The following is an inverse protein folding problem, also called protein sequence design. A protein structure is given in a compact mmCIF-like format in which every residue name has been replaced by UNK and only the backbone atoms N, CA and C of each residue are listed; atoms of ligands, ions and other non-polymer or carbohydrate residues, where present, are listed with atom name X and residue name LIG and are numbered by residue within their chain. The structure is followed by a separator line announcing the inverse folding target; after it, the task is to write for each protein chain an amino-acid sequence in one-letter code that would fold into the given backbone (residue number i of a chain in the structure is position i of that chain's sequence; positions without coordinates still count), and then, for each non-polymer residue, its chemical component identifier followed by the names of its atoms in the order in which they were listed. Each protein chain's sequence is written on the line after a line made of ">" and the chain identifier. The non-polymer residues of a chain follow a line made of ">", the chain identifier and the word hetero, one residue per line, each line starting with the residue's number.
data_IF_298733782258
#
_entry.id   IF_298733782258
#
_cell.length_a   1.000
_cell.length_b   1.000
_cell.length_c   1.000
_cell.angle_alpha   90.00
_cell.angle_beta   90.00
_cell.angle_gamma   90.00
#
_symmetry.space_group_name_H-M   'P 1'
#
loop_
_entity.id
_entity.type
_entity.pdbx_description
1 polymer ?
#
# COMPACT_ATOMS: atom_id res chain seq x y z
N UNK A 1 -17.24 12.29 7.93
CA UNK A 1 -17.82 11.91 6.83
C UNK A 1 -19.66 12.45 7.34
N UNK A 2 -19.91 12.73 8.44
CA UNK A 2 -20.89 13.33 9.28
C UNK A 2 -20.68 15.41 8.55
N UNK A 3 -19.94 16.03 9.13
CA UNK A 3 -20.30 17.44 8.77
C UNK A 3 -20.40 17.47 7.22
N UNK A 4 -19.50 16.31 6.26
CA UNK A 4 -20.24 16.59 4.90
C UNK A 4 -21.40 16.39 4.42
N UNK A 5 -22.70 15.77 5.31
CA UNK A 5 -23.53 15.24 5.18
C UNK A 5 -24.49 16.02 5.67
N UNK A 6 -23.91 16.86 6.88
CA UNK A 6 -24.82 17.75 7.51
C UNK A 6 -24.66 19.12 5.97
N UNK A 7 -23.79 19.41 6.00
CA UNK A 7 -23.70 20.78 4.63
C UNK A 7 -24.20 20.11 3.56
N UNK A 8 -24.60 18.64 3.27
CA UNK A 8 -25.26 18.48 2.08
C UNK A 8 -26.79 18.44 1.89
N UNK A 9 -26.99 18.16 3.54
CA UNK A 9 -28.69 18.38 4.10
C UNK A 9 -29.19 19.52 4.01
N UNK A 10 -28.32 20.74 4.75
CA UNK A 10 -28.79 21.90 4.67
C UNK A 10 -28.73 23.27 3.59
N UNK A 11 -28.08 22.32 2.39
CA UNK A 11 -27.72 22.92 1.40
C UNK A 11 -29.49 23.02 0.43
N UNK A 12 -30.34 21.83 0.96
CA UNK A 12 -31.15 21.49 0.03
C UNK A 12 -32.40 23.27 0.05
N UNK A 13 -32.78 23.71 -0.83
CA UNK A 13 -33.32 25.12 -0.60
C UNK A 13 -34.77 24.74 0.42
N UNK A 14 -35.17 23.58 0.18
CA UNK A 14 -37.01 23.31 0.86
C UNK A 14 -36.55 22.14 1.88
N UNK A 15 -38.29 22.41 2.89
CA UNK A 15 -38.18 21.09 3.87
C UNK A 15 -37.92 19.48 3.27
N UNK A 16 -38.85 19.82 2.44
CA UNK A 16 -39.70 18.60 1.56
C UNK A 16 -38.11 17.68 0.96
N UNK A 17 -36.82 18.73 0.49
CA UNK A 17 -35.97 18.10 0.01
C UNK A 17 -34.98 17.85 1.09
N UNK A 18 -34.84 18.38 2.04
CA UNK A 18 -33.98 18.23 3.04
C UNK A 18 -34.52 16.59 4.09
N UNK A 19 -35.77 16.41 3.68
CA UNK A 19 -36.27 15.51 4.47
C UNK A 19 -35.98 14.33 3.60
N UNK A 20 -36.42 14.70 2.41
CA UNK A 20 -35.87 13.53 1.57
C UNK A 20 -34.39 13.22 1.34
N UNK A 21 -33.52 14.18 1.64
CA UNK A 21 -32.14 13.75 1.76
C UNK A 21 -31.83 13.13 3.23
N UNK A 22 -32.12 13.67 4.25
CA UNK A 22 -32.31 12.92 5.72
C UNK A 22 -32.64 11.29 5.48
N UNK A 23 -33.78 10.59 4.56
CA UNK A 23 -34.05 9.77 4.35
C UNK A 23 -33.01 8.62 3.53
N UNK A 24 -32.47 9.29 2.82
CA UNK A 24 -30.91 8.65 1.78
C UNK A 24 -29.58 8.36 3.05
N UNK A 25 -29.16 7.18 2.59
CA UNK A 25 -28.21 6.74 3.01
C UNK A 25 -26.38 7.70 2.11
N UNK A 26 -26.86 8.87 1.25
CA UNK A 26 -26.09 9.56 0.82
C UNK A 26 -25.36 9.96 1.94
N UNK A 27 -24.13 9.95 1.55
CA UNK A 27 -22.83 10.68 2.79
C UNK A 27 -22.75 9.82 4.16
N UNK A 28 -23.70 9.11 4.61
CA UNK A 28 -23.58 8.33 5.58
C UNK A 28 -22.14 7.68 5.82
N UNK A 29 -21.94 7.35 7.45
CA UNK A 29 -21.03 7.10 7.98
C UNK A 29 -20.93 5.72 7.64
N UNK A 30 -22.40 5.04 7.73
CA UNK A 30 -22.65 3.93 7.59
C UNK A 30 -23.82 3.35 6.38
N UNK A 31 -23.47 2.26 5.86
CA UNK A 31 -24.71 1.74 4.88
C UNK A 31 -25.38 0.89 5.20
N UNK A 32 -26.37 0.39 4.56
CA UNK A 32 -27.31 -0.09 4.52
C UNK A 32 -27.36 -1.59 5.23
N UNK A 33 -25.58 -2.20 5.44
CA UNK A 33 -25.40 -3.41 5.33
C UNK A 33 -24.84 -3.70 7.21
N UNK A 34 -24.91 -1.90 7.49
CA UNK A 34 -23.86 -2.11 8.80
C UNK A 34 -22.81 -1.89 8.55
N UNK A 35 -22.26 -1.78 7.28
CA UNK A 35 -20.83 -1.55 7.29
C UNK A 35 -20.64 -0.01 7.35
N UNK A 36 -19.29 0.37 7.86
CA UNK A 36 -18.94 1.51 8.25
C UNK A 36 -17.48 1.77 6.62
N UNK A 37 -17.79 3.20 6.09
CA UNK A 37 -16.93 3.27 5.52
C UNK A 37 -15.49 3.64 5.90
N UNK A 38 -14.57 3.32 5.69
CA UNK A 38 -13.01 3.22 5.81
C UNK A 38 -12.35 3.58 4.83
N UNK A 39 -11.69 4.84 4.65
CA UNK A 39 -10.52 5.52 4.01
C UNK A 39 -9.54 4.89 3.84
N UNK A 40 -9.18 4.68 5.04
CA UNK A 40 -7.95 3.39 5.64
C UNK A 40 -7.59 2.82 4.38
N UNK A 41 -8.45 1.69 4.88
CA UNK A 41 -8.71 0.59 3.72
C UNK A 41 -7.72 0.82 2.45
N UNK A 42 -8.18 2.34 1.58
CA UNK A 42 -7.50 2.43 0.06
C UNK A 42 -6.26 2.37 0.46
N UNK A 43 -5.13 2.99 1.58
CA UNK A 43 -3.72 3.18 1.52
C UNK A 43 -3.60 1.78 2.29
N UNK A 44 -4.29 1.01 3.21
CA UNK A 44 -3.61 -0.71 3.17
C UNK A 44 -3.80 -1.15 1.32
N UNK A 45 -4.71 -1.45 0.82
CA UNK A 45 -4.79 -2.17 -0.88
C UNK A 45 -4.27 -1.61 -1.69
N UNK A 46 -3.40 -0.14 -1.63
CA UNK A 46 -2.25 0.48 -2.34
C UNK A 46 -0.92 -0.15 -1.74
N UNK A 47 -0.70 -0.25 -0.26
CA UNK A 47 0.44 -0.72 -0.17
C UNK A 47 0.66 -2.70 -0.40
N UNK A 48 -0.57 -3.13 -0.01
CA UNK A 48 -0.95 -4.64 -0.24
C UNK A 48 -0.41 -5.04 -1.97
N UNK A 49 -0.65 -4.02 -2.76
CA UNK A 49 -0.72 -4.33 -4.22
C UNK A 49 1.29 -3.36 -4.40
N UNK A 50 1.25 -2.74 -3.91
CA UNK A 50 3.19 -2.75 -4.05
C UNK A 50 3.93 -3.20 -3.42
N UNK A 51 3.64 -4.20 -2.46
CA UNK A 51 4.65 -5.40 -1.69
C UNK A 51 4.28 -6.34 -2.83
N UNK A 52 3.20 -6.67 -3.49
CA UNK A 52 3.01 -7.96 -4.40
C UNK A 52 3.68 -7.55 -5.46
N UNK A 53 3.70 -6.83 -5.50
CA UNK A 53 4.16 -6.33 -7.30
C UNK A 53 6.00 -6.06 -7.27
N UNK A 54 6.70 -6.44 -5.84
CA UNK A 54 7.96 -6.68 -5.47
C UNK A 54 9.02 -5.46 -5.39
N UNK A 55 7.84 -4.58 -4.90
CA UNK A 55 8.35 -2.76 -4.95
C UNK A 55 9.21 -3.01 -3.46
N UNK A 56 10.53 -1.99 -3.83
CA UNK A 56 11.28 -2.37 -2.35
C UNK A 56 10.64 -1.63 -0.97
N UNK A 57 10.62 -2.31 0.16
CA UNK A 57 9.99 -1.24 1.12
C UNK A 57 9.69 0.01 1.89
N UNK A 58 11.11 0.55 1.21
CA UNK A 58 11.90 1.75 1.23
C UNK A 58 11.04 2.84 0.32
N UNK A 59 11.09 2.51 -0.78
CA UNK A 59 9.95 3.00 -2.08
C UNK A 59 8.84 3.17 -1.43
N UNK A 60 8.12 1.98 -1.13
CA UNK A 60 6.78 1.78 -0.68
C UNK A 60 6.59 2.45 0.67
N UNK A 61 7.30 2.96 1.71
CA UNK A 61 7.00 3.86 2.62
C UNK A 61 6.73 5.17 2.30
N UNK A 62 8.14 5.57 1.65
CA UNK A 62 7.93 6.92 0.90
C UNK A 62 6.44 7.57 -0.19
N UNK A 63 6.55 6.68 -1.03
CA UNK A 63 5.06 6.34 -1.32
C UNK A 63 3.82 6.30 -0.69
N UNK A 64 3.55 6.06 0.42
CA UNK A 64 2.63 5.93 1.58
C UNK A 64 2.88 6.96 2.15
N UNK A 65 4.47 7.96 2.09
CA UNK A 65 4.11 8.94 3.15
C UNK A 65 4.07 8.41 4.59
N UNK A 66 4.86 7.16 4.78
CA UNK A 66 4.85 6.66 6.22
C UNK A 66 6.17 7.69 7.10
N UNK A 67 5.77 7.98 8.40
CA UNK A 67 7.10 8.29 8.69
C UNK A 67 8.12 6.82 9.12
N UNK A 68 7.63 5.96 9.96
CA UNK A 68 8.52 4.71 10.36
C UNK A 68 8.46 3.60 9.24
N UNK A 69 9.18 2.84 9.31
CA UNK A 69 8.78 1.57 8.41
C UNK A 69 8.49 0.32 8.94
N UNK A 70 8.29 0.82 9.86
CA UNK A 70 6.97 -0.46 10.92
C UNK A 70 5.98 -0.03 10.38
N UNK A 71 4.95 0.72 10.09
CA UNK A 71 3.84 1.11 9.26
C UNK A 71 3.40 0.57 7.79
N UNK A 72 4.66 0.33 7.34
CA UNK A 72 4.69 -0.66 5.98
C UNK A 72 5.03 -2.00 5.81
N UNK A 73 5.70 -2.19 7.03
CA UNK A 73 5.93 -3.41 7.58
C UNK A 73 5.27 -4.60 7.53
N UNK A 74 4.64 -4.30 8.77
CA UNK A 74 3.58 -5.19 9.77
C UNK A 74 2.39 -5.43 9.46
N UNK A 75 2.29 -5.62 8.20
CA UNK A 75 0.67 -5.92 7.69
C UNK A 75 0.87 -5.84 6.10
N UNK A 76 1.68 -5.96 5.50
CA UNK A 76 2.15 -5.56 3.97
C UNK A 76 3.11 -6.53 2.96
N UNK A 77 4.13 -7.32 4.07
CA UNK A 77 5.37 -8.51 3.53
C UNK A 77 4.20 -9.85 4.06
N UNK A 78 3.64 -9.98 3.32
CA UNK A 78 3.46 -11.32 3.52
C UNK A 78 3.92 -11.78 2.19
N UNK A 79 5.36 -12.14 2.04
CA UNK A 79 6.43 -12.84 1.06
C UNK A 79 5.62 -13.97 0.60
N UNK A 80 5.08 -14.27 -0.33
CA UNK A 80 4.45 -15.26 -1.03
C UNK A 80 6.19 -16.17 -1.12
N UNK A 81 5.37 -17.45 -1.15
CA UNK A 81 6.75 -18.85 -0.92
C UNK A 81 7.84 -18.57 -2.17
N UNK A 82 6.73 -18.02 -3.46
CA UNK A 82 7.58 -17.74 -4.82
C UNK A 82 8.34 -16.99 -4.41
N UNK A 83 8.47 -15.69 -3.78
CA UNK A 83 9.11 -14.59 -3.59
C UNK A 83 10.30 -14.89 -3.02
N UNK A 84 10.54 -16.01 -2.09
CA UNK A 84 11.44 -16.12 -1.24
C UNK A 84 12.36 -17.32 -2.08
N UNK A 85 11.90 -17.74 -2.62
CA UNK A 85 12.25 -19.06 -3.89
C UNK A 85 13.11 -18.14 -5.41
N UNK A 86 12.67 -16.81 -5.14
CA UNK A 86 13.01 -16.11 -6.54
C UNK A 86 14.20 -15.28 -6.26
N UNK A 87 14.31 -14.91 -4.74
CA UNK A 87 15.20 -14.01 -3.65
C UNK A 87 16.25 -15.35 -3.82
N UNK A 88 16.29 -16.56 -3.36
CA UNK A 88 17.56 -17.68 -3.77
C UNK A 88 17.87 -17.70 -4.70
N UNK A 89 17.38 -17.75 -5.82
CA UNK A 89 17.55 -18.08 -7.02
C UNK A 89 18.83 -17.13 -7.92
N UNK A 90 18.57 -15.85 -7.25
CA UNK A 90 19.18 -14.45 -7.59
C UNK A 90 20.77 -14.48 -7.01
N UNK A 91 20.92 -15.53 -5.90
CA UNK A 91 21.75 -15.78 -5.10
C UNK A 91 23.34 -16.24 -6.26
N UNK A 92 24.68 -15.42 -5.97
CA UNK A 92 25.95 -15.87 -7.09
C UNK A 92 25.83 -17.69 -6.35
N UNK A 93 26.07 -18.70 -7.07
CA UNK A 93 26.63 -20.30 -7.23
C UNK A 93 28.06 -19.91 -6.07
N UNK A 94 27.69 -20.51 -4.89
CA UNK A 94 29.11 -20.41 -4.43
C UNK A 94 30.18 -21.48 -4.56
N UNK A 95 29.46 -22.33 -5.71
CA UNK A 95 30.32 -23.24 -6.29
C UNK A 95 30.77 -22.53 -8.27
N UNK A 96 30.78 -21.48 -8.41
CA UNK A 96 30.98 -21.00 -9.39
C UNK A 96 32.58 -21.03 -9.73
N UNK A 97 33.31 -21.87 -10.78
CA UNK A 97 34.44 -21.13 -10.77
C UNK A 97 35.25 -20.16 -10.95
N UNK A 98 35.85 -19.98 -9.98
CA UNK A 98 36.52 -18.42 -9.96
C UNK A 98 36.54 -18.19 -11.57
N UNK A 99 35.83 -17.12 -12.07
CA UNK A 99 35.94 -16.45 -13.10
C UNK A 99 37.77 -15.59 -12.85
N UNK A 100 38.51 -16.63 -13.55
CA UNK A 100 40.22 -16.30 -13.73
C UNK A 100 40.21 -14.79 -13.81
N UNK A 101 40.45 -14.57 -12.59
CA UNK A 101 41.49 -13.42 -12.47
C UNK A 101 42.13 -13.39 -13.36
N UNK A 102 41.97 -13.06 -14.56
CA UNK A 102 43.06 -13.02 -15.65
C UNK A 102 44.54 -12.05 -14.77
N UNK A 103 45.33 -12.60 -14.27
CA UNK A 103 46.40 -12.19 -13.14
C UNK A 103 46.56 -11.09 -13.81
N UNK A 104 46.21 -9.60 -13.10
CA UNK A 104 46.70 -8.71 -12.83
C UNK A 104 48.28 -8.29 -13.08
N UNK A 105 49.09 -8.37 -14.31
CA UNK A 105 50.34 -8.19 -14.40
C UNK A 105 50.58 -7.30 -12.89
N UNK A 106 51.76 -7.53 -12.54
CA UNK A 106 52.06 -6.96 -11.93
C UNK A 106 53.06 -5.68 -12.28
N UNK A 107 52.75 -4.62 -12.71
CA UNK A 107 53.01 -3.59 -13.11
C UNK A 107 54.16 -2.99 -11.60
N UNK A 108 54.94 -3.40 -11.63
CA UNK A 108 56.49 -2.92 -10.92
C UNK A 108 57.04 -2.32 -12.16
N UNK A 109 57.43 -1.19 -11.39
CA UNK A 109 58.89 -0.19 -12.04
C UNK A 109 59.84 -0.09 -10.80
#
# INVERSE_FOLDING_TARGET
>A
MAAAREAWIKAAGIKEEREARRATAFLADTGGSGRVVDFHALRHSFLTRLARSGVAPAVAKSLARHSTIVLTMDHYTHTLIEDERAALDRLPSINAPRANVAALAATGT
#
